data_IF_945928242788
#
_entry.id   IF_945928242788
#
_cell.length_a   1.000
_cell.length_b   1.000
_cell.length_c   1.000
_cell.angle_alpha   90.00
_cell.angle_beta   90.00
_cell.angle_gamma   90.00
#
_symmetry.space_group_name_H-M   'P 1'
#
loop_
_entity.id
_entity.type
_entity.pdbx_description
1 polymer ?
#
# COMPACT_ATOMS: atom_id res chain seq x y z
N UNK A 1 -3.88 -19.08 -9.33
CA UNK A 1 -4.21 -19.31 -7.69
C UNK A 1 -5.30 -20.52 -7.60
N UNK A 2 -4.88 -21.61 -7.27
CA UNK A 2 -6.20 -21.99 -6.71
C UNK A 2 -7.33 -21.51 -5.66
N UNK A 3 -8.45 -20.86 -5.79
CA UNK A 3 -8.86 -20.30 -4.39
C UNK A 3 -9.78 -21.63 -3.42
N UNK A 4 -9.60 -21.29 -2.59
CA UNK A 4 -9.82 -21.87 -1.28
C UNK A 4 -11.47 -22.02 -1.62
N UNK A 5 -12.01 -23.66 -1.63
CA UNK A 5 -13.37 -24.35 -1.61
C UNK A 5 -13.78 -23.17 -0.59
N UNK A 6 -15.11 -22.92 -0.62
CA UNK A 6 -16.02 -22.48 0.31
C UNK A 6 -16.59 -23.11 1.02
N UNK A 7 -16.29 -22.94 2.13
CA UNK A 7 -17.07 -23.80 3.18
C UNK A 7 -18.79 -24.10 3.31
N UNK A 8 -19.06 -25.33 3.59
CA UNK A 8 -20.22 -25.54 3.37
C UNK A 8 -21.12 -24.71 4.13
N UNK A 9 -22.65 -24.03 3.56
CA UNK A 9 -23.19 -22.94 4.40
C UNK A 9 -24.59 -24.12 5.66
N UNK A 10 -24.17 -23.63 6.51
CA UNK A 10 -25.36 -23.92 7.46
C UNK A 10 -26.53 -23.44 8.06
N UNK A 11 -27.45 -23.37 7.37
CA UNK A 11 -28.74 -22.65 8.14
C UNK A 11 -28.56 -22.19 9.53
N UNK A 12 -29.09 -21.32 9.97
CA UNK A 12 -29.14 -20.66 11.87
C UNK A 12 -27.15 -20.35 11.89
N UNK A 13 -26.37 -20.26 10.92
CA UNK A 13 -25.14 -19.41 11.34
C UNK A 13 -25.34 -17.77 11.24
N UNK A 14 -25.08 -17.54 12.43
CA UNK A 14 -24.71 -15.65 12.33
C UNK A 14 -23.69 -15.41 11.12
N UNK A 15 -24.39 -14.51 10.58
CA UNK A 15 -23.53 -13.71 9.46
C UNK A 15 -22.46 -12.75 10.15
N UNK A 16 -21.22 -13.27 9.15
CA UNK A 16 -20.25 -12.74 9.38
C UNK A 16 -19.93 -11.38 8.96
N UNK A 17 -19.57 -10.43 9.26
CA UNK A 17 -19.01 -8.86 8.47
C UNK A 17 -17.57 -9.02 8.09
N UNK A 18 -17.31 -9.15 6.88
CA UNK A 18 -15.69 -8.72 6.27
C UNK A 18 -15.73 -7.27 6.06
N UNK A 19 -15.01 -6.76 6.58
CA UNK A 19 -14.53 -5.57 5.79
C UNK A 19 -12.80 -5.17 5.60
N UNK A 20 -12.29 -5.17 4.23
CA UNK A 20 -11.24 -4.64 3.61
C UNK A 20 -10.92 -3.14 3.46
N UNK A 21 -9.93 -2.48 4.57
CA UNK A 21 -9.84 -1.69 3.85
C UNK A 21 -8.51 -1.09 3.36
N UNK A 22 -8.46 -0.63 1.92
CA UNK A 22 -7.39 -0.60 0.83
C UNK A 22 -7.25 0.87 0.93
N UNK A 23 -5.36 0.66 0.59
CA UNK A 23 -5.01 1.83 0.40
C UNK A 23 -3.84 1.74 -0.55
N UNK A 24 -3.20 2.70 -1.43
CA UNK A 24 -2.37 3.02 -2.03
C UNK A 24 -0.67 2.15 -1.36
N UNK A 25 -1.11 2.36 -0.02
CA UNK A 25 -0.06 1.86 0.48
C UNK A 25 1.29 2.97 0.65
N UNK A 26 2.33 2.73 1.93
CA UNK A 26 3.45 3.37 2.14
C UNK A 26 4.76 3.23 2.76
N UNK A 27 5.89 3.69 2.08
CA UNK A 27 6.80 2.92 2.30
C UNK A 27 7.37 3.10 3.54
N UNK A 28 7.81 1.41 4.29
CA UNK A 28 8.22 1.08 5.55
C UNK A 28 8.77 2.09 6.60
N UNK A 29 9.85 3.67 5.64
CA UNK A 29 10.64 4.35 6.37
C UNK A 29 10.76 5.46 5.39
N UNK A 30 11.25 6.73 6.20
CA UNK A 30 10.67 7.68 5.36
C UNK A 30 12.46 7.92 5.10
N UNK A 31 13.39 7.04 4.62
CA UNK A 31 14.64 6.96 4.10
C UNK A 31 14.59 6.80 2.60
N UNK A 32 15.65 7.04 1.50
CA UNK A 32 15.82 6.79 0.23
C UNK A 32 15.91 5.09 -0.02
N UNK A 33 16.37 4.56 0.93
CA UNK A 33 16.53 3.01 0.43
C UNK A 33 14.72 2.17 0.93
N UNK A 34 14.29 3.00 1.60
CA UNK A 34 12.95 2.24 1.83
C UNK A 34 11.64 2.61 1.14
N UNK A 35 11.97 4.09 0.30
CA UNK A 35 11.13 5.11 -0.32
C UNK A 35 11.57 4.03 -2.04
N UNK A 36 12.19 3.89 -2.60
CA UNK A 36 12.88 2.69 -3.75
C UNK A 36 12.36 2.27 -3.99
N UNK A 37 12.29 0.72 -3.38
CA UNK A 37 10.76 -0.21 -3.26
C UNK A 37 9.92 0.11 -3.97
N UNK A 38 9.24 0.78 -2.82
CA UNK A 38 8.17 1.55 -2.77
C UNK A 38 7.53 2.44 -4.02
N UNK A 39 8.42 3.18 -4.85
CA UNK A 39 8.20 3.59 -5.99
C UNK A 39 8.38 2.56 -6.91
N UNK A 40 9.53 1.77 -7.08
CA UNK A 40 9.32 0.73 -8.22
C UNK A 40 7.99 0.26 -7.74
N UNK A 41 7.33 -0.04 -7.23
CA UNK A 41 6.08 -1.07 -7.10
C UNK A 41 5.28 -0.51 -7.54
N UNK A 42 4.88 0.98 -6.81
CA UNK A 42 3.70 2.21 -7.55
C UNK A 42 3.80 2.31 -8.97
N UNK A 43 4.85 2.88 -9.31
CA UNK A 43 5.23 3.50 -10.78
C UNK A 43 5.25 2.35 -11.56
N UNK A 44 5.86 0.95 -11.40
CA UNK A 44 5.87 -0.18 -11.87
C UNK A 44 4.72 -0.84 -12.48
N UNK A 45 3.40 -0.34 -11.80
CA UNK A 45 2.16 -0.93 -12.06
C UNK A 45 1.60 0.18 -13.38
N UNK A 46 1.47 -0.86 -14.28
CA UNK A 46 0.27 -0.55 -15.94
C UNK A 46 -1.14 0.53 -15.30
N UNK A 47 -1.49 0.26 -14.51
CA UNK A 47 -2.81 0.99 -14.10
C UNK A 47 -2.59 2.52 -13.62
N UNK A 48 -1.27 2.65 -13.13
CA UNK A 48 -0.66 3.79 -12.60
C UNK A 48 -0.30 4.78 -13.71
N UNK A 49 0.12 4.15 -14.50
CA UNK A 49 1.23 4.48 -15.75
C UNK A 49 0.70 3.95 -16.97
N UNK A 50 0.39 4.86 -18.11
CA UNK A 50 -0.10 3.78 -19.62
C UNK A 50 1.00 4.14 -20.81
N UNK A 51 2.37 4.27 -19.87
CA UNK A 51 3.59 4.38 -21.16
C UNK A 51 3.65 2.78 -21.33
N UNK A 52 4.19 2.92 -22.92
CA UNK A 52 4.70 1.17 -23.17
C UNK A 52 5.69 0.85 -22.37
N UNK A 53 5.13 -0.55 -22.18
CA UNK A 53 6.23 -0.87 -20.92
C UNK A 53 7.87 -0.99 -21.26
N UNK A 54 7.98 -1.14 -22.43
CA UNK A 54 9.64 -1.25 -22.26
C UNK A 54 10.23 0.25 -22.70
N UNK A 55 9.71 1.33 -22.93
CA UNK A 55 10.04 2.95 -22.56
C UNK A 55 9.86 3.20 -21.13
N UNK A 56 8.67 3.11 -20.30
CA UNK A 56 9.00 3.21 -19.56
C UNK A 56 9.80 2.67 -18.16
N UNK A 57 9.75 1.54 -18.67
CA UNK A 57 10.86 0.57 -17.68
C UNK A 57 12.48 1.26 -17.78
N UNK A 58 12.73 1.67 -19.08
CA UNK A 58 14.21 2.66 -19.15
C UNK A 58 14.17 4.00 -18.47
N UNK A 59 12.81 4.74 -18.20
CA UNK A 59 12.59 6.02 -18.06
C UNK A 59 12.55 5.52 -15.94
N UNK A 60 12.29 4.34 -15.78
CA UNK A 60 11.59 4.17 -14.34
C UNK A 60 12.75 4.07 -13.69
N UNK A 61 13.53 2.84 -14.19
CA UNK A 61 14.88 2.42 -13.73
C UNK A 61 16.29 3.08 -14.02
N UNK A 62 16.32 3.78 -14.86
CA UNK A 62 17.82 4.67 -15.36
C UNK A 62 17.17 5.91 -14.41
N UNK A 63 16.49 6.88 -14.61
CA UNK A 63 16.24 8.13 -14.03
C UNK A 63 15.48 7.96 -12.73
N UNK A 64 14.17 7.66 -12.85
CA UNK A 64 13.60 7.59 -11.46
C UNK A 64 13.82 7.18 -10.46
N UNK A 65 13.98 6.32 -10.46
CA UNK A 65 14.56 5.38 -9.16
C UNK A 65 15.79 5.46 -8.89
N UNK A 66 16.58 6.60 -9.58
CA UNK A 66 17.67 6.81 -9.22
C UNK A 66 17.88 8.36 -8.88
N UNK A 67 17.01 9.46 -8.97
CA UNK A 67 17.01 10.76 -8.54
C UNK A 67 16.05 11.09 -7.50
N UNK A 68 14.67 10.52 -7.92
CA UNK A 68 13.42 10.77 -7.21
C UNK A 68 13.38 10.44 -5.29
N UNK A 69 13.85 9.05 -5.04
CA UNK A 69 13.67 8.59 -3.79
C UNK A 69 13.76 9.42 -2.81
N UNK A 70 15.32 9.68 -2.96
CA UNK A 70 16.16 10.96 -2.04
C UNK A 70 14.92 12.34 -1.68
N UNK A 71 14.49 13.22 -2.83
CA UNK A 71 13.74 13.71 -2.42
C UNK A 71 12.17 13.58 -2.03
N UNK A 72 11.77 12.25 -2.51
CA UNK A 72 10.46 11.91 -2.00
C UNK A 72 10.36 11.52 -0.20
N UNK A 73 12.09 11.08 0.05
CA UNK A 73 12.01 10.61 1.79
C UNK A 73 12.36 12.01 2.41
N UNK A 74 12.58 13.01 2.09
CA UNK A 74 12.64 14.12 2.89
C UNK A 74 10.87 14.50 3.07
N UNK A 75 10.24 14.48 1.83
CA UNK A 75 8.33 14.38 1.99
C UNK A 75 8.12 14.02 3.06
N UNK A 76 8.79 12.38 3.08
CA UNK A 76 7.75 11.70 4.00
C UNK A 76 8.12 11.87 5.58
N UNK A 77 9.71 12.48 5.54
CA UNK A 77 10.13 12.84 6.55
C UNK A 77 9.54 14.13 7.81
N UNK A 78 9.01 14.98 6.46
CA UNK A 78 8.30 16.20 7.03
C UNK A 78 7.21 15.86 7.60
N UNK A 79 6.05 14.65 7.24
CA UNK A 79 4.91 14.50 7.82
C UNK A 79 5.13 13.38 8.88
N UNK A 80 6.09 12.40 8.78
CA UNK A 80 6.57 11.44 9.95
C UNK A 80 6.18 11.19 11.40
N UNK A 81 5.39 10.30 11.79
CA UNK A 81 5.13 10.28 13.09
C UNK A 81 5.73 9.62 13.72
N UNK A 82 5.70 8.97 15.33
CA UNK A 82 6.79 8.65 16.13
C UNK A 82 6.11 7.15 15.73
N UNK A 83 5.38 6.64 15.12
CA UNK A 83 4.51 5.08 15.15
C UNK A 83 4.64 5.03 13.90
N UNK A 84 5.11 6.15 12.60
CA UNK A 84 5.53 5.40 11.67
C UNK A 84 4.56 6.43 10.63
N UNK A 85 4.27 5.69 9.38
CA UNK A 85 3.55 6.66 8.06
C UNK A 85 2.44 6.76 9.04
N UNK A 86 1.93 8.18 8.97
CA UNK A 86 0.45 8.77 9.28
C UNK A 86 -0.49 8.01 8.52
N UNK A 87 -0.59 7.33 7.26
CA UNK A 87 -1.25 7.04 6.34
C UNK A 87 -1.87 5.44 7.09
N UNK A 88 -0.56 4.73 7.82
CA UNK A 88 -0.62 3.22 8.03
C UNK A 88 -1.19 3.37 9.58
N UNK A 89 -0.89 4.42 10.25
CA UNK A 89 -1.45 4.44 11.82
C UNK A 89 -2.56 4.68 12.05
N UNK A 90 -3.11 5.71 10.72
CA UNK A 90 -4.38 6.11 11.04
C UNK A 90 -5.59 5.19 10.37
N UNK A 91 -4.95 4.31 9.43
CA UNK A 91 -5.59 2.81 8.72
C UNK A 91 -5.50 1.72 9.84
N UNK A 92 -4.83 1.63 10.62
CA UNK A 92 -5.15 0.88 11.49
C UNK A 92 -5.95 0.99 12.65
N UNK A 93 -5.67 2.21 13.02
CA UNK A 93 -6.44 2.54 14.35
C UNK A 93 -8.29 2.62 13.88
N UNK A 94 -8.47 3.04 12.45
CA UNK A 94 -9.87 2.51 11.59
C UNK A 94 -10.19 1.16 11.97
N UNK A 95 -9.52 0.02 11.06
CA UNK A 95 -9.55 -0.98 11.13
C UNK A 95 -10.29 -1.20 13.16
N UNK A 96 -9.53 -1.04 14.11
CA UNK A 96 -9.44 -1.33 15.26
C UNK A 96 -10.88 -0.87 15.92
N UNK A 97 -11.34 0.87 15.35
CA UNK A 97 -12.23 1.05 15.60
C UNK A 97 -13.67 0.27 14.70
N UNK A 98 -13.04 0.16 14.13
CA UNK A 98 -14.57 -0.16 12.80
C UNK A 98 -14.91 -1.72 13.71
N UNK A 99 -13.89 -2.40 13.70
CA UNK A 99 -14.01 -3.80 14.50
C UNK A 99 -14.97 -3.33 15.80
N UNK A 100 -14.55 -2.77 16.31
CA UNK A 100 -15.22 -2.95 18.09
C UNK A 100 -16.58 -2.38 17.95
N UNK A 101 -16.98 -1.37 16.88
CA UNK A 101 -18.35 -0.96 16.35
C UNK A 101 -19.35 -2.37 15.70
N UNK A 102 -18.61 -3.01 15.11
CA UNK A 102 -19.32 -3.81 14.44
C UNK A 102 -20.17 -5.85 15.11
N UNK A 103 -18.69 -5.40 16.34
CA UNK A 103 -19.36 -6.56 17.33
C UNK A 103 -17.71 -7.50 17.02
#
# INVERSE_FOLDING_TARGET
MAYHTEPAYTHGTAAKTGILLVNLGTPDAPTAKAVRPYLKQFLGDARVVEIPKALWWLILNGIILNVRPKKSAEKYASVWLKEGSPLRVYTEQQAVKLRGFLG
#
